data_IF_902000963147
#
_entry.id   IF_902000963147
#
_cell.length_a   1.000
_cell.length_b   1.000
_cell.length_c   1.000
_cell.angle_alpha   90.00
_cell.angle_beta   90.00
_cell.angle_gamma   90.00
#
_symmetry.space_group_name_H-M   'P 1'
#
loop_
_entity.id
_entity.type
_entity.pdbx_description
1 polymer ?
#
# COMPACT_ATOMS: atom_id res chain seq x y z
N UNK A 1 -2.41 -23.55 -12.80
CA UNK A 1 -1.93 -22.68 -12.02
C UNK A 1 -2.37 -21.47 -12.27
N UNK A 2 -3.23 -20.47 -11.35
CA UNK A 2 -3.22 -19.11 -12.37
C UNK A 2 -1.98 -18.28 -11.88
N UNK A 3 -1.61 -17.20 -12.74
CA UNK A 3 -0.84 -16.78 -13.02
C UNK A 3 -1.08 -15.55 -11.90
N UNK A 4 -0.56 -14.81 -11.16
CA UNK A 4 -0.72 -13.79 -10.47
C UNK A 4 -0.01 -12.75 -11.00
N UNK A 5 -1.23 -11.15 -11.14
CA UNK A 5 -0.09 -10.03 -11.53
C UNK A 5 0.36 -9.30 -10.65
N UNK A 6 1.08 -8.81 -11.19
CA UNK A 6 2.16 -8.07 -10.15
C UNK A 6 1.66 -6.40 -10.86
N UNK A 7 1.25 -5.50 -9.94
CA UNK A 7 1.15 -4.12 -10.51
C UNK A 7 2.06 -2.88 -10.16
N UNK A 8 2.83 -2.77 -11.34
CA UNK A 8 4.23 -1.11 -10.90
C UNK A 8 3.23 -0.01 -10.33
N UNK A 9 4.40 0.34 -10.10
CA UNK A 9 3.74 1.82 -8.99
C UNK A 9 3.04 2.81 -10.22
N UNK A 10 3.77 2.63 -12.03
CA UNK A 10 2.57 3.65 -12.77
C UNK A 10 1.38 3.41 -12.44
N UNK A 11 0.59 2.15 -12.04
CA UNK A 11 -1.00 1.97 -12.40
C UNK A 11 -1.44 2.24 -11.33
N UNK A 12 -0.66 2.32 -10.06
CA UNK A 12 -1.10 3.71 -8.89
C UNK A 12 -0.77 4.72 -9.22
N UNK A 13 -0.11 5.65 -9.80
CA UNK A 13 0.44 7.14 -10.46
C UNK A 13 -1.36 7.29 -10.98
N UNK A 14 -1.91 6.09 -12.12
CA UNK A 14 -2.58 6.04 -13.08
C UNK A 14 -3.97 6.27 -12.23
N UNK A 15 -4.20 5.59 -10.94
CA UNK A 15 -5.19 5.43 -10.25
C UNK A 15 -5.22 7.29 -9.02
N UNK A 16 -4.14 7.50 -8.87
CA UNK A 16 -4.21 8.54 -7.64
C UNK A 16 -4.19 9.61 -8.74
N UNK A 17 -4.08 9.53 -9.97
CA UNK A 17 -4.36 10.96 -10.93
C UNK A 17 -5.53 11.31 -11.25
N UNK A 18 -6.50 10.31 -10.82
CA UNK A 18 -8.19 10.42 -11.38
C UNK A 18 -8.84 11.07 -10.20
N UNK A 19 -9.88 11.97 -10.70
CA UNK A 19 -10.84 12.68 -9.77
C UNK A 19 -11.85 11.76 -9.41
N UNK A 20 -11.23 11.18 -8.07
CA UNK A 20 -12.43 10.21 -7.52
C UNK A 20 -12.47 10.33 -6.30
N UNK A 21 -13.62 9.89 -5.80
CA UNK A 21 -14.15 10.13 -4.51
C UNK A 21 -12.52 9.67 -3.19
N UNK A 22 -12.94 10.49 -2.33
CA UNK A 22 -11.41 9.83 -1.94
C UNK A 22 -11.31 8.38 -1.31
N UNK A 23 -12.68 8.14 -0.62
CA UNK A 23 -13.10 6.50 0.08
C UNK A 23 -12.83 5.47 -1.23
N UNK A 24 -13.13 6.23 -1.91
CA UNK A 24 -13.30 5.01 -3.50
C UNK A 24 -11.73 4.89 -3.92
N UNK A 25 -10.90 5.96 -3.98
CA UNK A 25 -9.43 5.91 -4.21
C UNK A 25 -8.66 5.24 -3.26
N UNK A 26 -8.94 5.27 -1.71
CA UNK A 26 -8.21 4.74 -0.96
C UNK A 26 -8.06 3.15 -0.83
N UNK A 27 -9.67 2.93 -1.15
CA UNK A 27 -10.07 0.88 -1.46
C UNK A 27 -9.45 0.35 -2.70
N UNK A 28 -9.54 1.58 -3.46
CA UNK A 28 -8.92 1.02 -5.05
C UNK A 28 -7.45 0.97 -4.57
N UNK A 29 -6.55 1.50 -4.29
CA UNK A 29 -5.52 1.34 -3.87
C UNK A 29 -4.91 0.28 -3.22
N UNK A 30 -5.74 0.16 -1.81
CA UNK A 30 -5.37 -1.09 -0.79
C UNK A 30 -5.56 -2.31 -1.75
N UNK A 31 -6.82 -2.39 -2.35
CA UNK A 31 -6.32 -3.22 -3.25
C UNK A 31 -5.54 -3.84 -4.69
N UNK A 32 -5.34 -2.70 -5.07
CA UNK A 32 -3.71 -3.04 -5.76
C UNK A 32 -2.79 -3.36 -4.56
N UNK A 33 -2.70 -2.89 -3.62
CA UNK A 33 -1.64 -3.30 -2.37
C UNK A 33 -1.65 -4.76 -2.51
N UNK A 34 -3.14 -5.13 -2.20
CA UNK A 34 -3.13 -6.68 -1.67
C UNK A 34 -3.22 -8.00 -2.84
N UNK A 35 -3.18 -7.30 -4.18
CA UNK A 35 -2.61 -8.12 -5.19
C UNK A 35 -1.23 -8.18 -5.43
N UNK A 36 -0.10 -6.68 -5.12
CA UNK A 36 0.86 -7.28 -4.52
C UNK A 36 1.62 -7.77 -3.32
N UNK A 37 0.95 -7.79 -2.31
CA UNK A 37 1.06 -8.51 -1.49
C UNK A 37 0.72 -10.15 -1.65
N UNK A 38 -0.17 -10.54 -2.07
CA UNK A 38 -0.24 -11.90 -2.58
C UNK A 38 0.83 -12.20 -4.06
N UNK A 39 1.21 -11.65 -4.77
CA UNK A 39 2.07 -11.85 -5.60
C UNK A 39 3.40 -11.81 -5.01
N UNK A 40 3.80 -11.17 -3.99
CA UNK A 40 5.28 -10.93 -3.25
C UNK A 40 5.49 -12.26 -2.39
N UNK A 41 3.90 -12.73 -1.48
CA UNK A 41 4.12 -13.40 -0.57
C UNK A 41 4.51 -14.95 -1.55
N UNK A 42 3.79 -15.30 -2.61
CA UNK A 42 3.81 -16.59 -3.96
C UNK A 42 5.67 -16.45 -4.39
N UNK A 43 5.52 -15.20 -4.46
CA UNK A 43 7.19 -15.32 -4.92
C UNK A 43 7.96 -15.46 -4.11
N UNK A 44 7.91 -15.32 -3.39
CA UNK A 44 8.31 -16.22 -1.63
C UNK A 44 8.32 -17.02 -1.18
N UNK A 45 7.07 -18.17 -1.58
CA UNK A 45 6.98 -19.52 -0.71
C UNK A 45 6.58 -18.95 0.46
N UNK A 46 6.74 -17.75 1.25
CA UNK A 46 6.11 -17.66 2.36
C UNK A 46 5.50 -16.39 2.87
N UNK A 47 4.92 -15.82 4.03
CA UNK A 47 4.25 -14.62 4.26
C UNK A 47 2.97 -15.02 4.70
N UNK A 48 2.74 -13.46 5.79
CA UNK A 48 1.65 -13.66 6.88
C UNK A 48 0.05 -12.90 6.23
N UNK A 49 -0.08 -13.65 4.79
CA UNK A 49 -1.20 -12.74 4.17
C UNK A 49 -2.13 -12.29 4.93
N UNK A 50 -3.22 -12.96 6.11
CA UNK A 50 -3.88 -12.60 6.43
C UNK A 50 -3.78 -11.25 7.70
N UNK A 51 -2.38 -11.18 7.95
CA UNK A 51 -1.82 -9.78 8.53
C UNK A 51 -1.63 -8.38 7.79
N UNK A 52 -0.97 -8.71 6.66
CA UNK A 52 -1.05 -7.99 5.17
C UNK A 52 -2.38 -7.26 4.66
N UNK A 53 -3.37 -8.43 4.86
CA UNK A 53 -5.13 -8.11 4.49
C UNK A 53 -5.38 -6.69 5.19
N UNK A 54 -5.18 -7.39 6.51
CA UNK A 54 -6.51 -6.91 7.46
C UNK A 54 -5.96 -5.04 8.06
N UNK A 55 -5.09 -5.05 7.30
CA UNK A 55 -4.62 -3.68 7.78
C UNK A 55 -4.46 -2.73 6.59
N UNK A 56 -4.31 -3.10 4.99
CA UNK A 56 -4.06 -1.99 4.63
C UNK A 56 -5.44 -1.34 4.09
N UNK A 57 -6.27 -1.32 4.61
CA UNK A 57 -7.93 -0.12 4.03
C UNK A 57 -6.88 1.07 4.95
N UNK A 58 -7.00 1.11 6.23
CA UNK A 58 -6.37 1.82 7.36
C UNK A 58 -4.75 2.01 7.20
N UNK A 59 -4.05 1.21 6.82
CA UNK A 59 -2.63 2.25 6.37
C UNK A 59 -2.95 2.85 4.83
N UNK A 60 -3.34 2.55 4.06
CA UNK A 60 -3.52 2.49 2.73
C UNK A 60 -4.49 4.79 3.31
N UNK A 61 -5.30 4.66 4.05
CA UNK A 61 -5.86 5.68 4.11
C UNK A 61 -5.07 6.82 5.18
N UNK A 62 -4.02 6.85 6.35
CA UNK A 62 -3.24 7.35 7.42
C UNK A 62 -2.00 7.71 6.59
N UNK A 63 -1.74 6.74 5.07
CA UNK A 63 -0.86 6.99 4.06
C UNK A 63 -1.08 8.30 3.25
N UNK A 64 -2.22 8.08 2.53
CA UNK A 64 -3.28 8.86 1.07
C UNK A 64 -3.39 10.41 2.02
N UNK A 65 -3.80 10.37 3.42
CA UNK A 65 -4.99 11.28 3.65
C UNK A 65 -4.41 11.83 4.97
N UNK A 66 -3.93 11.48 5.77
CA UNK A 66 -3.32 11.53 7.39
C UNK A 66 -2.00 12.30 7.71
N UNK A 67 -1.44 11.34 7.10
CA UNK A 67 0.19 11.78 7.05
C UNK A 67 0.31 12.69 6.33
N UNK A 68 1.33 13.77 7.33
CA UNK A 68 2.39 15.01 6.48
C UNK A 68 4.09 13.82 5.89
N UNK A 69 4.03 13.63 4.56
CA UNK A 69 4.99 13.35 4.04
C UNK A 69 5.49 14.18 2.95
N UNK A 70 6.21 15.13 3.17
CA UNK A 70 6.74 16.07 2.26
C UNK A 70 8.28 15.80 2.30
N UNK A 71 8.95 15.62 1.05
CA UNK A 71 10.52 14.84 1.28
C UNK A 71 11.32 16.44 0.80
N UNK A 72 10.79 17.92 0.56
CA UNK A 72 11.28 18.91 0.92
C UNK A 72 10.83 19.81 1.58
N UNK A 73 10.16 19.40 2.65
CA UNK A 73 9.80 20.23 3.93
C UNK A 73 10.78 20.64 5.19
N UNK A 74 10.55 21.14 5.98
CA UNK A 74 11.53 21.88 7.00
C UNK A 74 10.48 21.44 8.26
N UNK A 75 9.57 21.23 7.85
CA UNK A 75 8.29 20.92 9.20
C UNK A 75 8.52 19.45 9.20
N UNK A 76 8.35 19.30 10.58
CA UNK A 76 8.19 17.67 11.29
C UNK A 76 7.40 16.85 10.51
N UNK A 77 8.03 15.52 9.86
CA UNK A 77 7.35 14.49 8.86
C UNK A 77 6.63 13.85 9.87
N UNK A 78 5.07 13.21 9.70
CA UNK A 78 4.88 12.13 10.28
C UNK A 78 5.31 11.10 10.52
N UNK A 79 6.08 9.99 11.17
CA UNK A 79 6.23 9.01 11.32
C UNK A 79 6.00 7.79 11.33
N UNK A 80 5.46 6.95 10.69
CA UNK A 80 4.43 5.37 10.32
C UNK A 80 5.25 4.08 10.97
N UNK A 81 4.91 3.55 12.27
CA UNK A 81 5.79 2.20 12.63
C UNK A 81 4.50 1.55 12.77
N UNK A 82 4.29 0.04 11.31
CA UNK A 82 3.71 -1.15 12.21
C UNK A 82 4.60 -1.75 13.21
N UNK A 83 3.87 -2.27 14.63
CA UNK A 83 4.11 -2.90 15.41
C UNK A 83 4.18 -4.19 15.02
N UNK A 84 3.00 -4.47 13.94
CA UNK A 84 3.12 -5.69 13.58
C UNK A 84 3.70 -6.54 12.74
N UNK A 85 4.78 -6.87 12.75
CA UNK A 85 6.06 -7.33 11.79
C UNK A 85 5.51 -7.88 10.90
N UNK A 86 4.97 -8.49 10.88
CA UNK A 86 4.41 -9.83 10.54
C UNK A 86 3.84 -9.44 8.87
N UNK A 87 3.25 -7.99 9.01
CA UNK A 87 2.53 -7.54 7.69
C UNK A 87 3.72 -7.01 6.88
N UNK A 88 4.74 -6.65 6.74
CA UNK A 88 6.08 -6.07 6.28
C UNK A 88 5.62 -6.52 4.62
N UNK A 89 4.98 -6.99 3.95
CA UNK A 89 4.35 -7.25 2.36
C UNK A 89 3.28 -5.94 2.57
N UNK A 90 2.37 -5.48 3.35
CA UNK A 90 1.48 -4.78 3.24
C UNK A 90 2.48 -3.01 2.78
N UNK A 91 3.12 -3.17 3.94
CA UNK A 91 3.72 -1.59 4.26
C UNK A 91 4.95 -1.67 2.80
N UNK A 92 5.21 -2.81 2.31
CA UNK A 92 6.34 -2.85 1.22
C UNK A 92 5.80 -2.27 -0.37
N UNK A 93 4.21 -2.82 -0.11
CA UNK A 93 3.21 -2.64 -1.03
C UNK A 93 2.75 -1.57 -1.25
N UNK A 94 2.66 -0.43 0.12
CA UNK A 94 2.31 0.79 0.42
C UNK A 94 2.97 1.47 -0.45
N UNK A 95 4.14 1.31 0.42
CA UNK A 95 5.56 2.05 0.37
C UNK A 95 5.57 2.01 -1.52
N UNK A 96 5.76 1.23 -1.92
CA UNK A 96 5.66 1.11 -3.83
C UNK A 96 4.74 1.69 -4.32
N UNK A 97 3.44 1.73 -4.19
CA UNK A 97 2.33 2.77 -4.91
C UNK A 97 2.85 4.32 -4.45
N UNK A 98 3.10 4.50 -3.60
CA UNK A 98 3.65 6.19 -3.04
C UNK A 98 4.99 6.71 -3.86
N UNK A 99 5.61 5.70 -4.29
CA UNK A 99 7.24 6.26 -4.89
C UNK A 99 7.72 6.35 -4.01
#
# INVERSE_FOLDING_TARGET
MSELVYFPQREFDRLLGQDLDPHIEARLFADLCRVNVLYMIQKAGSGHIGSSFSCLDVAAWLHLREMRRDPNSNTFQDVYFSSKGHDAPAMYAILLGLG
#
